data_IF_442154693735
#
_entry.id   IF_442154693735
#
_cell.length_a   1.000
_cell.length_b   1.000
_cell.length_c   1.000
_cell.angle_alpha   90.00
_cell.angle_beta   90.00
_cell.angle_gamma   90.00
#
_symmetry.space_group_name_H-M   'P 1'
#
loop_
_entity.id
_entity.type
_entity.pdbx_description
1 polymer ?
#
# COMPACT_ATOMS: atom_id res chain seq x y z
N UNK A 1 5.31 10.39 -12.92
CA UNK A 1 6.42 9.80 -13.44
C UNK A 1 7.23 10.75 -11.99
N UNK A 2 7.87 9.95 -11.03
CA UNK A 2 9.18 10.81 -9.86
C UNK A 2 10.15 10.05 -10.71
N UNK A 3 10.67 11.38 -10.32
CA UNK A 3 12.64 11.82 -10.46
C UNK A 3 13.13 11.29 -8.82
N UNK A 4 13.89 9.94 -9.00
CA UNK A 4 15.00 9.36 -8.59
C UNK A 4 16.11 10.30 -7.62
N UNK A 5 16.57 10.44 -6.62
CA UNK A 5 17.62 11.03 -6.21
C UNK A 5 18.81 11.08 -7.00
N UNK A 6 19.01 9.87 -7.63
CA UNK A 6 19.76 9.61 -8.76
C UNK A 6 19.86 10.16 -10.27
N UNK A 7 18.42 10.47 -10.86
CA UNK A 7 18.12 10.73 -12.14
C UNK A 7 17.16 10.03 -12.70
N UNK A 8 16.96 8.94 -11.98
CA UNK A 8 16.19 7.90 -12.92
C UNK A 8 14.84 8.09 -12.48
N UNK A 9 14.18 7.51 -13.52
CA UNK A 9 12.54 7.30 -13.83
C UNK A 9 12.01 6.41 -13.04
N UNK A 10 10.80 6.99 -11.73
CA UNK A 10 10.08 6.10 -11.08
C UNK A 10 8.74 6.39 -11.73
N UNK A 11 8.10 5.09 -11.82
CA UNK A 11 6.64 5.55 -12.65
C UNK A 11 5.65 4.55 -10.92
N UNK A 12 5.15 5.17 -10.50
CA UNK A 12 4.13 4.80 -9.12
C UNK A 12 3.10 4.07 -9.59
N UNK A 13 2.71 3.77 -10.69
CA UNK A 13 1.61 3.12 -11.16
C UNK A 13 2.45 1.77 -11.64
N UNK A 14 3.25 1.57 -11.91
CA UNK A 14 3.81 0.11 -11.72
C UNK A 14 4.07 -0.44 -10.55
N UNK A 15 4.94 0.24 -9.73
CA UNK A 15 4.50 -0.06 -7.77
C UNK A 15 3.30 -0.34 -7.61
N UNK A 16 2.34 0.54 -7.74
CA UNK A 16 0.90 0.46 -7.55
C UNK A 16 0.05 -1.09 -7.86
N UNK A 17 0.61 -1.23 -9.59
CA UNK A 17 -0.16 -2.49 -9.71
C UNK A 17 0.59 -3.73 -9.10
N UNK A 18 1.67 -3.47 -8.70
CA UNK A 18 2.34 -4.15 -7.86
C UNK A 18 1.58 -4.79 -6.75
N UNK A 19 1.10 -3.62 -6.33
CA UNK A 19 1.13 -3.38 -4.79
C UNK A 19 -0.33 -4.01 -4.37
N UNK A 20 -1.30 -3.79 -5.65
CA UNK A 20 -3.00 -4.29 -6.05
C UNK A 20 -2.96 -6.02 -6.16
N UNK A 21 -1.87 -6.23 -6.72
CA UNK A 21 -1.61 -7.92 -6.95
C UNK A 21 -1.93 -8.47 -5.73
N UNK A 22 -1.10 -7.60 -4.84
CA UNK A 22 -1.13 -8.40 -3.33
C UNK A 22 -2.29 -9.03 -2.52
N UNK A 23 -2.52 -9.78 -1.55
CA UNK A 23 -3.85 -10.45 -1.08
C UNK A 23 -4.55 -9.44 -0.42
N UNK A 24 -5.91 -8.67 -0.15
CA UNK A 24 -6.33 -8.02 0.59
C UNK A 24 -6.31 -7.08 0.50
N UNK A 25 -5.21 -6.36 -0.96
CA UNK A 25 -5.66 -4.95 -1.10
C UNK A 25 -6.43 -4.23 -1.81
N UNK A 26 -7.26 -3.37 -1.95
CA UNK A 26 -8.20 -2.97 -2.67
C UNK A 26 -7.70 -1.85 -3.42
N UNK A 27 -7.21 -0.98 -2.95
CA UNK A 27 -6.30 0.11 -3.34
C UNK A 27 -4.81 0.55 -3.04
N UNK A 28 -4.28 1.35 -4.09
CA UNK A 28 -3.07 1.61 -3.24
C UNK A 28 -2.54 3.11 -4.21
N UNK A 29 -2.10 3.89 -3.23
CA UNK A 29 -1.25 4.94 -4.02
C UNK A 29 -0.11 5.28 -3.71
N UNK A 30 1.40 5.41 -4.15
CA UNK A 30 2.31 5.66 -4.53
C UNK A 30 2.60 7.30 -4.79
N UNK A 31 3.44 7.66 -3.45
CA UNK A 31 3.83 9.12 -4.01
C UNK A 31 5.08 9.09 -3.21
N UNK A 32 5.91 10.67 -3.37
CA UNK A 32 7.14 10.90 -3.18
C UNK A 32 6.72 12.13 -2.04
N UNK A 33 7.50 11.45 -0.64
CA UNK A 33 7.77 12.58 0.25
C UNK A 33 9.05 12.42 0.89
N UNK A 34 9.79 13.38 1.29
CA UNK A 34 11.24 14.49 1.48
C UNK A 34 11.90 13.04 1.05
N UNK A 35 11.69 13.25 -0.50
CA UNK A 35 12.80 12.16 -1.32
C UNK A 35 12.70 10.79 -1.31
N UNK A 36 11.83 9.96 -0.36
CA UNK A 36 11.70 8.88 -0.16
C UNK A 36 10.14 8.02 -0.87
N UNK A 37 9.81 6.64 -0.92
CA UNK A 37 8.82 6.61 -1.67
C UNK A 37 7.89 6.00 -1.01
N UNK A 38 6.81 6.25 -0.38
CA UNK A 38 5.72 6.19 0.72
C UNK A 38 4.20 5.50 -0.37
N UNK A 39 3.87 4.42 0.06
CA UNK A 39 2.92 3.80 -0.26
C UNK A 39 1.23 3.70 0.51
N UNK A 40 0.64 4.71 0.44
CA UNK A 40 -0.81 3.93 0.82
C UNK A 40 -1.38 2.87 0.65
N UNK A 41 -1.90 2.11 1.36
CA UNK A 41 -2.57 0.86 1.07
C UNK A 41 -3.88 0.90 1.72
N UNK A 42 -5.19 0.71 0.84
CA UNK A 42 -6.43 0.60 1.30
C UNK A 42 -6.57 -0.93 1.68
N UNK A 43 -6.72 -1.63 2.49
CA UNK A 43 -6.91 -2.98 2.48
C UNK A 43 -8.71 -3.15 2.92
N UNK A 44 -8.90 -4.31 2.13
CA UNK A 44 -9.84 -5.08 2.72
C UNK A 44 -10.13 -5.64 4.15
N UNK A 45 -10.57 -4.62 4.98
CA UNK A 45 -10.64 -4.52 6.51
C UNK A 45 -11.82 -5.82 6.84
N UNK A 46 -13.00 -5.95 5.98
CA UNK A 46 -14.14 -6.95 6.08
C UNK A 46 -13.57 -7.95 5.68
N UNK A 47 -12.91 -8.79 4.45
CA UNK A 47 -12.43 -9.96 4.24
C UNK A 47 -11.34 -10.49 5.55
N UNK A 48 -10.54 -9.49 5.44
CA UNK A 48 -9.38 -9.29 6.87
C UNK A 48 -10.16 -9.98 8.25
N UNK A 49 -10.62 -9.06 8.51
CA UNK A 49 -11.43 -9.63 9.70
C UNK A 49 -12.16 -10.88 9.49
N UNK A 50 -12.65 -11.03 8.58
CA UNK A 50 -13.81 -12.47 8.55
C UNK A 50 -12.40 -13.62 8.49
N UNK A 51 -11.68 -13.76 8.01
CA UNK A 51 -10.57 -14.78 7.60
C UNK A 51 -9.69 -15.10 9.14
N UNK A 52 -9.78 -13.63 10.03
CA UNK A 52 -9.09 -14.18 10.85
C UNK A 52 -10.30 -14.40 11.93
N UNK A 53 -11.05 -13.24 12.16
CA UNK A 53 -12.43 -14.10 13.10
C UNK A 53 -12.38 -15.27 12.79
N UNK A 54 -12.45 -16.32 11.96
CA UNK A 54 -12.59 -17.57 11.89
C UNK A 54 -11.24 -18.65 12.16
N UNK A 55 -10.59 -17.65 12.90
CA UNK A 55 -9.28 -18.03 12.95
C UNK A 55 -8.78 -18.30 14.63
N UNK A 56 -9.29 -16.93 16.27
CA UNK A 56 -9.60 -16.93 16.71
C UNK A 56 -10.38 -16.21 17.55
N UNK A 57 -10.91 -16.18 18.36
CA UNK A 57 -12.16 -15.23 18.86
C UNK A 57 -11.47 -14.51 20.09
N UNK A 58 -10.58 -14.09 20.26
CA UNK A 58 -9.88 -13.47 21.11
C UNK A 58 -8.38 -12.64 20.76
N UNK A 59 -9.31 -11.26 20.89
CA UNK A 59 -7.92 -10.16 21.37
C UNK A 59 -8.26 -8.99 19.73
N UNK A 60 -8.26 -8.06 20.02
CA UNK A 60 -8.15 -6.76 19.33
C UNK A 60 -6.62 -6.69 18.90
N UNK A 61 -5.67 -6.76 20.03
CA UNK A 61 -4.12 -6.73 20.01
C UNK A 61 -3.84 -7.42 19.28
N UNK A 62 -4.68 -8.80 19.08
CA UNK A 62 -3.76 -10.08 17.93
C UNK A 62 -3.92 -9.50 16.62
N UNK A 63 -5.06 -8.33 16.52
CA UNK A 63 -5.20 -7.89 14.90
C UNK A 63 -4.96 -7.03 14.51
N UNK A 64 -4.42 -5.92 15.23
CA UNK A 64 -3.34 -4.93 14.65
C UNK A 64 -1.86 -5.43 14.61
N UNK A 65 -1.57 -6.48 15.21
CA UNK A 65 -0.04 -7.21 14.89
C UNK A 65 -0.33 -7.88 13.34
N UNK A 66 -0.99 -8.41 13.66
CA UNK A 66 -1.27 -9.04 12.09
C UNK A 66 -1.22 -8.45 11.08
N UNK A 67 -1.75 -6.64 10.90
CA UNK A 67 -1.90 -5.74 10.06
C UNK A 67 -0.21 -5.55 9.94
N UNK A 68 -0.23 -5.40 10.80
CA UNK A 68 1.53 -4.66 10.98
C UNK A 68 2.33 -5.99 10.29
N UNK A 69 2.24 -7.24 10.37
CA UNK A 69 2.72 -8.33 9.51
C UNK A 69 2.58 -8.44 8.38
N UNK A 70 1.64 -8.50 8.01
CA UNK A 70 1.12 -7.70 6.58
C UNK A 70 1.50 -6.73 5.70
N UNK A 71 1.51 -6.02 6.14
CA UNK A 71 2.22 -4.25 5.53
C UNK A 71 3.68 -4.30 5.70
N UNK A 72 4.34 -5.51 6.68
CA UNK A 72 5.94 -5.60 6.75
C UNK A 72 5.78 -6.83 5.02
N UNK A 73 5.23 -7.68 4.92
CA UNK A 73 5.17 -8.81 4.00
C UNK A 73 4.88 -8.34 2.88
N UNK A 74 3.89 -7.43 2.73
CA UNK A 74 3.34 -6.59 1.44
C UNK A 74 4.62 -5.73 1.18
N UNK A 75 5.42 -4.78 2.29
CA UNK A 75 6.34 -3.76 1.82
C UNK A 75 7.43 -4.89 1.07
N UNK A 76 7.89 -6.10 2.00
CA UNK A 76 9.07 -6.80 0.97
C UNK A 76 8.54 -7.06 0.23
N UNK A 77 7.55 -8.15 -0.37
CA UNK A 77 6.73 -8.40 -1.61
C UNK A 77 7.26 -7.48 -2.51
N UNK A 78 6.58 -6.48 -2.48
CA UNK A 78 6.76 -5.26 -3.63
C UNK A 78 8.20 -4.77 -3.92
N UNK A 79 9.29 -4.64 -2.82
CA UNK A 79 10.39 -4.51 -3.08
C UNK A 79 11.71 -5.69 -3.71
N UNK A 80 10.82 -6.98 -3.52
CA UNK A 80 11.34 -7.82 -4.74
C UNK A 80 11.05 -7.81 -6.18
N UNK A 81 9.98 -7.24 -6.06
CA UNK A 81 9.28 -6.88 -7.56
C UNK A 81 10.12 -5.96 -8.23
N UNK A 82 10.65 -4.69 -7.65
CA UNK A 82 10.85 -3.34 -8.30
C UNK A 82 12.22 -3.46 -8.32
N UNK A 83 12.71 -2.15 -8.86
CA UNK A 83 14.35 -1.84 -8.74
C UNK A 83 14.57 -1.64 -7.38
N UNK A 84 15.91 -1.56 -7.27
CA UNK A 84 16.46 -0.90 -5.80
C UNK A 84 16.26 0.82 -5.62
N UNK A 85 16.13 1.60 -7.01
CA UNK A 85 15.68 2.95 -6.82
C UNK A 85 14.25 2.96 -7.02
N UNK A 86 13.48 1.76 -6.89
CA UNK A 86 12.06 2.01 -7.24
C UNK A 86 11.50 1.39 -5.54
N UNK A 87 12.02 1.31 -5.02
CA UNK A 87 11.51 0.57 -3.63
C UNK A 87 10.96 1.77 -2.69
N UNK A 88 9.86 0.79 -1.82
CA UNK A 88 9.02 2.16 -0.90
C UNK A 88 9.75 1.97 -0.15
N UNK A 89 9.63 2.64 0.80
CA UNK A 89 10.80 2.84 2.47
C UNK A 89 9.36 2.98 3.32
N UNK A 90 8.53 3.34 3.19
CA UNK A 90 7.32 2.58 3.92
C UNK A 90 5.87 2.76 3.14
N UNK A 91 5.06 2.04 4.05
CA UNK A 91 3.89 1.38 3.88
C UNK A 91 2.83 2.06 5.16
N UNK A 92 2.00 3.14 4.44
CA UNK A 92 0.93 3.45 5.27
C UNK A 92 -0.02 2.72 4.95
N UNK A 93 -0.94 2.31 6.04
CA UNK A 93 -2.55 2.01 5.81
C UNK A 93 -3.57 2.90 6.14
N UNK A 94 -4.11 3.22 4.73
CA UNK A 94 -4.98 4.13 4.55
C UNK A 94 -6.43 3.24 5.14
N UNK A 95 -7.05 3.92 6.55
CA UNK A 95 -8.76 3.48 6.44
C UNK A 95 -9.74 3.14 5.81
N UNK A 96 -9.72 4.74 5.04
CA UNK A 96 -10.78 5.15 4.47
C UNK A 96 -10.69 4.76 2.86
N UNK A 97 -11.44 4.51 1.77
CA UNK A 97 -11.10 4.32 0.46
C UNK A 97 -10.75 6.00 -0.17
N UNK A 98 -9.72 6.07 -0.97
CA UNK A 98 -9.85 6.81 -1.62
C UNK A 98 -10.47 7.60 -2.57
N UNK A 99 -10.44 9.26 -2.24
CA UNK A 99 -11.14 9.85 -2.91
C UNK A 99 -11.03 9.78 -4.10
N UNK A 100 -12.11 9.55 -5.52
CA UNK A 100 -12.10 9.47 -6.57
C UNK A 100 -13.07 10.66 -7.61
N UNK A 101 -12.49 10.51 -8.98
CA UNK A 101 -13.15 11.15 -9.70
C UNK A 101 -14.42 10.49 -10.25
N UNK A 102 -15.54 11.48 -10.90
CA UNK A 102 -17.09 10.63 -11.56
C UNK A 102 -16.18 9.45 -12.41
N UNK A 103 -14.91 9.53 -12.97
CA UNK A 103 -14.27 8.46 -14.08
C UNK A 103 -13.85 7.73 -12.86
N UNK A 104 -13.54 7.20 -11.82
CA UNK A 104 -13.11 6.42 -11.11
C UNK A 104 -11.55 6.07 -10.82
N UNK A 105 -11.08 7.22 -11.06
CA UNK A 105 -9.50 7.55 -10.66
C UNK A 105 -9.36 8.27 -9.88
N UNK A 106 -8.23 7.92 -9.01
CA UNK A 106 -7.92 7.89 -7.77
C UNK A 106 -7.37 10.10 -7.78
N UNK A 107 -7.93 10.65 -7.00
CA UNK A 107 -7.51 12.05 -6.99
C UNK A 107 -6.16 12.12 -5.85
N UNK A 108 -4.98 12.10 -6.99
CA UNK A 108 -3.92 11.85 -6.59
C UNK A 108 -3.36 12.71 -5.49
N UNK A 109 -3.57 14.27 -6.08
CA UNK A 109 -3.27 16.07 -5.76
C UNK A 109 -4.26 15.84 -4.06
N UNK A 110 -5.01 15.30 -3.39
CA UNK A 110 -5.38 15.26 -2.06
C UNK A 110 -4.42 14.33 -1.20
N UNK A 111 -3.10 13.82 -1.44
CA UNK A 111 -2.12 13.19 -0.54
C UNK A 111 -0.68 13.30 -1.12
N UNK A 112 -0.49 14.62 -2.33
CA UNK A 112 0.47 14.81 -1.93
C UNK A 112 1.02 15.93 -1.44
#
# INVERSE_FOLDING_TARGET
MIVGASGENIYPEEIESVINNFRFVMESLVIQQKGKLVAYVHLNMEELERKYRSLKQDMEDRFEEKIQELILELMQYVNTKVNKFSQINKVVLQPVPFQKTATLKIKRFLYI
#
